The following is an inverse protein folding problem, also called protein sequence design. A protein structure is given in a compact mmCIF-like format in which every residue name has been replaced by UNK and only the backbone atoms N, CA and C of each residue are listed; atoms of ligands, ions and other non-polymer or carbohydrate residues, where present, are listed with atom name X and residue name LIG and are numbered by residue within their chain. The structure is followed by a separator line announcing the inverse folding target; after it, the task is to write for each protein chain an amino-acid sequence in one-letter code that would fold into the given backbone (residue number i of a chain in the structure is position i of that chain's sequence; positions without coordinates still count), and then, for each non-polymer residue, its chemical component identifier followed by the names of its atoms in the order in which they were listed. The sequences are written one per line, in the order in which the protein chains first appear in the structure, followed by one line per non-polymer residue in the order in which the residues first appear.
data_IF_543572068493
#
_entry.id   IF_543572068493
#
_cell.length_a   1.000
_cell.length_b   1.000
_cell.length_c   1.000
_cell.angle_alpha   90.00
_cell.angle_beta   90.00
_cell.angle_gamma   90.00
#
_symmetry.space_group_name_H-M   'P 1'
#
loop_
_entity.id
_entity.type
_entity.pdbx_description
1 polymer ?
#
# COMPACT_ATOMS: atom_id res chain seq x y z
N UNK A 1 -0.83 4.20 -8.26
CA UNK A 1 0.04 3.30 -7.88
C UNK A 1 -0.28 2.83 -6.34
N UNK A 2 0.36 1.35 -6.22
CA UNK A 2 -0.30 0.52 -5.45
C UNK A 2 -0.10 1.17 -3.71
N UNK A 3 -0.04 2.13 -3.67
CA UNK A 3 -0.29 2.57 -2.48
C UNK A 3 0.78 2.16 -1.39
N UNK A 4 2.21 2.50 -1.81
CA UNK A 4 3.29 1.62 -1.10
C UNK A 4 4.38 3.02 -1.08
N UNK A 5 4.84 3.16 -0.15
CA UNK A 5 6.41 3.61 -0.21
C UNK A 5 7.52 3.23 -0.45
N UNK A 6 8.29 4.35 -1.21
CA UNK A 6 9.92 3.84 -1.45
C UNK A 6 11.20 4.77 -0.68
N UNK A 7 11.42 4.12 -0.04
CA UNK A 7 12.50 4.80 0.71
C UNK A 7 13.88 4.54 0.57
N UNK A 8 14.59 5.11 0.10
CA UNK A 8 15.87 5.63 -0.13
C UNK A 8 16.95 5.12 1.33
N UNK A 9 17.91 4.28 1.18
CA UNK A 9 18.68 3.88 2.26
C UNK A 9 20.21 4.48 1.86
N UNK A 10 20.77 4.26 3.23
CA UNK A 10 22.68 4.12 2.96
C UNK A 10 22.76 3.24 1.49
N UNK A 11 23.62 3.61 0.74
CA UNK A 11 24.25 2.85 -0.28
C UNK A 11 23.27 2.59 -1.46
N UNK A 12 21.84 3.83 -1.77
CA UNK A 12 21.56 3.13 -3.05
C UNK A 12 20.28 2.83 -2.50
N UNK A 13 19.96 2.04 -1.57
CA UNK A 13 19.18 0.52 -1.00
C UNK A 13 17.55 1.63 -1.45
N UNK A 14 16.36 0.50 -1.59
CA UNK A 14 15.44 1.18 -1.49
C UNK A 14 14.59 0.39 -0.22
N UNK A 15 14.14 0.83 0.73
CA UNK A 15 12.97 -0.03 1.80
C UNK A 15 11.71 0.37 1.41
N UNK A 16 10.41 -0.95 1.18
CA UNK A 16 9.46 -0.69 0.62
C UNK A 16 8.61 -0.73 1.84
N UNK A 17 7.06 -0.75 1.59
CA UNK A 17 6.17 -0.80 2.74
C UNK A 17 4.84 -0.47 2.23
N UNK A 18 3.95 -0.53 2.76
CA UNK A 18 2.39 0.05 2.55
C UNK A 18 2.16 1.48 3.34
N UNK A 19 1.41 1.93 2.38
CA UNK A 19 1.22 3.17 3.27
C UNK A 19 0.26 3.41 4.00
N UNK A 20 -0.05 4.57 4.83
CA UNK A 20 -1.34 4.56 6.14
C UNK A 20 -2.56 4.45 5.42
N UNK A 21 -2.73 4.91 3.92
CA UNK A 21 -3.50 5.04 3.10
C UNK A 21 -4.56 3.63 3.06
N UNK A 22 -3.89 2.60 2.27
CA UNK A 22 -3.63 1.10 2.35
C UNK A 22 -3.86 0.51 3.35
N UNK A 23 -3.25 0.70 4.49
CA UNK A 23 -3.53 0.09 5.96
C UNK A 23 -4.98 0.43 6.48
N UNK A 24 -5.55 1.60 5.97
CA UNK A 24 -6.88 2.19 6.95
C UNK A 24 -7.28 1.68 5.88
N UNK A 25 -7.56 1.82 4.66
CA UNK A 25 -8.46 1.15 3.55
C UNK A 25 -9.02 -0.11 3.75
N UNK A 26 -8.09 -1.16 3.56
CA UNK A 26 -8.01 -2.88 3.68
C UNK A 26 -7.99 -2.97 5.05
N UNK A 27 -7.65 -2.57 5.97
CA UNK A 27 -7.92 -3.07 7.39
C UNK A 27 -6.32 -3.76 8.02
N UNK A 28 -5.70 -4.53 8.92
CA UNK A 28 -4.89 -5.22 9.63
C UNK A 28 -4.74 -6.15 8.32
N UNK A 29 -3.74 -6.51 7.86
CA UNK A 29 -3.13 -7.60 6.84
C UNK A 29 -3.02 -8.90 8.08
N UNK A 30 -3.72 -9.88 7.53
CA UNK A 30 -3.28 -11.35 8.24
C UNK A 30 -2.62 -12.58 7.83
N UNK A 31 -1.82 -12.05 6.27
CA UNK A 31 -1.23 -13.20 5.77
C UNK A 31 -0.58 -11.67 4.87
N UNK A 32 1.02 -12.06 4.02
CA UNK A 32 1.53 -11.52 3.48
C UNK A 32 2.49 -12.56 2.63
N UNK A 33 2.40 -12.62 1.48
CA UNK A 33 2.98 -13.03 0.91
C UNK A 33 4.31 -11.93 -0.24
N UNK A 34 5.50 -11.95 0.23
CA UNK A 34 6.33 -11.22 -0.26
C UNK A 34 7.47 -11.85 -1.30
N UNK A 35 8.26 -11.22 -2.22
CA UNK A 35 8.63 -11.64 -3.10
C UNK A 35 10.27 -12.52 -2.24
N UNK A 36 10.91 -13.27 -2.57
CA UNK A 36 11.84 -14.13 -2.07
C UNK A 36 13.25 -13.27 -2.21
N UNK A 37 14.31 -13.19 -1.45
CA UNK A 37 15.47 -13.04 -1.61
C UNK A 37 16.20 -13.50 -3.03
N UNK A 38 16.36 -12.01 -3.61
CA UNK A 38 17.15 -12.00 -4.66
C UNK A 38 16.26 -12.22 -5.81
N UNK A 39 14.79 -12.45 -5.98
CA UNK A 39 13.55 -12.34 -7.09
C UNK A 39 13.77 -10.74 -7.39
N UNK A 40 14.08 -10.60 -8.73
CA UNK A 40 13.39 -9.53 -9.84
C UNK A 40 11.83 -9.12 -9.42
N UNK A 41 11.94 -7.76 -9.38
CA UNK A 41 10.80 -7.04 -9.43
C UNK A 41 10.68 -6.26 -10.75
N UNK A 42 9.32 -5.63 -11.01
CA UNK A 42 9.58 -4.88 -12.34
C UNK A 42 8.23 -3.39 -12.01
N UNK A 43 8.86 -2.29 -11.87
CA UNK A 43 7.98 -1.39 -11.72
C UNK A 43 6.71 -1.36 -12.81
N UNK A 44 5.80 -1.42 -11.90
CA UNK A 44 4.27 -1.48 -12.27
C UNK A 44 3.56 -2.78 -12.82
N UNK A 45 4.19 -3.68 -12.11
CA UNK A 45 3.89 -5.32 -12.53
C UNK A 45 3.17 -5.74 -10.77
N UNK A 46 2.50 -6.95 -10.95
CA UNK A 46 2.32 -7.19 -8.99
C UNK A 46 3.91 -8.07 -8.58
N UNK A 47 4.21 -7.39 -7.24
CA UNK A 47 5.41 -7.72 -7.30
C UNK A 47 5.07 -8.67 -5.70
N UNK A 48 3.93 -8.56 -5.20
CA UNK A 48 3.73 -9.23 -3.88
C UNK A 48 2.27 -9.41 -3.42
N UNK A 49 1.50 -9.99 -2.68
CA UNK A 49 0.25 -9.98 -2.05
C UNK A 49 0.26 -9.99 -0.97
N UNK A 50 -1.22 -9.26 -0.51
CA UNK A 50 -1.41 -9.50 1.21
C UNK A 50 -2.92 -10.38 1.24
N UNK A 51 -3.48 -10.32 2.47
CA UNK A 51 -5.14 -11.12 2.52
C UNK A 51 -5.52 -10.99 3.78
N UNK A 52 -6.54 -10.14 3.75
CA UNK A 52 -7.00 -9.49 5.34
C UNK A 52 -9.04 -10.15 4.99
N UNK A 53 -9.48 -10.45 6.67
CA UNK A 53 -10.97 -10.89 6.13
C UNK A 53 -11.43 -11.86 5.20
N UNK A 54 -10.51 -13.12 4.73
CA UNK A 54 -10.96 -14.11 3.60
C UNK A 54 -10.59 -13.61 2.18
N UNK A 55 -10.38 -12.30 2.09
CA UNK A 55 -9.91 -11.41 0.90
C UNK A 55 -8.35 -11.40 0.19
N UNK A 56 -8.20 -11.11 -0.72
CA UNK A 56 -6.74 -11.36 -1.21
C UNK A 56 -6.40 -10.26 -2.18
N UNK A 57 -5.23 -9.64 -1.86
CA UNK A 57 -5.14 -8.54 -3.35
C UNK A 57 -3.84 -8.85 -3.72
N UNK A 58 -2.86 -8.26 -5.01
CA UNK A 58 -2.03 -8.15 -5.14
C UNK A 58 -1.41 -6.26 -5.24
N UNK A 59 -0.45 -6.13 -4.76
CA UNK A 59 0.09 -4.71 -4.89
C UNK A 59 1.45 -4.61 -5.77
N UNK A 60 1.32 -3.55 -6.83
CA UNK A 60 2.25 -3.42 -7.56
C UNK A 60 3.39 -3.28 -7.26
N UNK A 61 4.57 -3.36 -7.45
CA UNK A 61 6.07 -2.84 -7.36
C UNK A 61 6.36 -1.23 -8.00
N UNK A 62 6.91 -0.74 -6.37
CA UNK A 62 7.49 0.64 -7.00
C UNK A 62 8.36 0.97 -7.89
N UNK A 63 9.49 0.49 -8.02
CA UNK A 63 10.47 0.49 -8.47
C UNK A 63 11.03 -1.19 -9.04
N UNK A 64 11.68 -1.16 -10.29
CA UNK A 64 12.43 -2.22 -10.70
C UNK A 64 13.73 -2.39 -10.41
N UNK A 65 14.12 -3.68 -9.73
CA UNK A 65 14.93 -4.34 -8.99
C UNK A 65 14.96 -5.59 -8.67
N UNK A 66 16.08 -5.82 -7.33
CA UNK A 66 16.15 -7.23 -6.71
C UNK A 66 16.18 -7.18 -5.51
N UNK A 67 15.26 -8.13 -4.82
CA UNK A 67 15.54 -7.98 -3.47
C UNK A 67 16.33 -9.06 -2.88
N UNK A 68 16.68 -7.63 -1.59
CA UNK A 68 18.37 -7.89 -1.05
C UNK A 68 17.86 -8.41 0.61
N UNK A 69 16.93 -8.27 1.51
CA UNK A 69 15.99 -8.29 2.45
C UNK A 69 14.57 -8.73 2.15
N UNK A 70 13.72 -9.62 3.25
CA UNK A 70 12.32 -9.46 3.45
C UNK A 70 12.18 -9.27 5.16
N UNK A 71 11.62 -8.59 5.26
CA UNK A 71 10.95 -8.54 7.05
C UNK A 71 10.61 -9.46 7.26
N UNK A 72 11.19 -10.58 7.99
CA UNK A 72 10.70 -12.05 8.23
C UNK A 72 9.84 -11.30 10.12
N UNK A 73 10.00 -10.39 10.38
CA UNK A 73 8.66 -9.91 11.59
C UNK A 73 7.63 -9.50 10.94
N UNK A 74 7.63 -8.91 9.55
CA UNK A 74 6.18 -8.61 9.31
C UNK A 74 5.43 -10.18 8.35
N UNK A 75 6.49 -10.42 8.09
CA UNK A 75 5.83 -12.11 7.93
C UNK A 75 5.18 -12.86 8.45
N UNK A 76 5.24 -12.63 9.83
CA UNK A 76 5.21 -13.94 11.07
C UNK A 76 3.72 -12.85 11.74
N UNK A 77 4.33 -11.64 11.98
CA UNK A 77 3.22 -10.13 12.56
C UNK A 77 3.01 -9.46 11.45
N UNK A 78 1.89 -10.17 10.25
CA UNK A 78 1.51 -8.53 9.17
C UNK A 78 0.92 -7.68 9.23
N UNK A 79 0.20 -7.60 11.21
CA UNK A 79 -0.55 -6.83 12.19
C UNK A 79 0.51 -5.39 12.14
N UNK A 80 1.69 -5.74 12.30
CA UNK A 80 2.60 -4.62 12.05
C UNK A 80 3.05 -3.39 10.68
N UNK A 81 2.47 -3.99 10.27
CA UNK A 81 2.28 -3.31 8.53
C UNK A 81 0.76 -2.24 9.20
N UNK A 82 0.19 -2.62 9.55
CA UNK A 82 -1.05 -1.55 10.17
C UNK A 82 -0.61 -0.51 11.40
N UNK A 83 0.34 -1.26 12.19
CA UNK A 83 0.28 -0.64 13.39
C UNK A 83 1.38 0.56 12.84
N UNK A 84 2.48 0.18 12.58
CA UNK A 84 3.65 1.34 12.67
C UNK A 84 3.85 1.09 10.97
N UNK A 85 3.46 1.41 9.78
CA UNK A 85 3.68 1.15 8.61
C UNK A 85 4.92 1.80 7.86
N UNK A 86 5.56 2.79 8.31
CA UNK A 86 6.97 3.56 8.15
C UNK A 86 8.17 3.47 8.79
N UNK A 87 7.60 2.64 9.92
CA UNK A 87 9.07 1.97 10.40
C UNK A 87 8.68 0.55 10.78
N UNK A 88 8.77 -0.10 11.52
CA UNK A 88 8.99 -1.61 11.72
C UNK A 88 8.22 -2.65 10.78
N UNK A 89 6.81 -1.58 10.41
CA UNK A 89 6.07 -2.38 9.18
C UNK A 89 6.83 -2.58 7.84
N UNK A 90 8.01 -2.38 7.64
CA UNK A 90 8.64 -2.65 6.02
C UNK A 90 8.61 -3.77 5.56
N UNK A 91 8.44 -3.82 4.31
CA UNK A 91 8.07 -5.25 3.88
C UNK A 91 9.64 -5.30 3.32
N UNK A 92 10.50 -5.11 2.69
CA UNK A 92 11.48 -5.63 1.89
C UNK A 92 12.38 -4.56 1.35
N UNK A 93 13.66 -4.45 0.99
CA UNK A 93 14.43 -4.12 0.57
C UNK A 93 14.87 -4.38 -0.82
N UNK A 94 15.07 -3.47 -1.75
CA UNK A 94 15.33 -3.46 -3.23
C UNK A 94 17.17 -2.94 -3.55
N UNK A 95 17.49 -3.94 -4.52
CA UNK A 95 18.91 -3.13 -4.88
C UNK A 95 18.26 -2.56 -6.44
N UNK A 96 17.77 -1.05 -6.64
CA UNK A 96 17.09 -0.83 -7.56
C UNK A 96 18.26 -0.91 -8.91
N UNK A 97 17.25 -1.41 -10.22
CA UNK A 97 18.51 -1.44 -11.45
C UNK A 97 18.52 -0.31 -12.18
N UNK A 98 17.82 0.40 -11.81
CA UNK A 98 17.42 1.68 -12.61
C UNK A 98 17.17 3.09 -11.98
N UNK A 99 17.98 3.10 -11.03
CA UNK A 99 17.38 4.24 -10.22
C UNK A 99 17.03 5.77 -10.57
N UNK A 100 17.53 6.41 -11.23
CA UNK A 100 17.30 7.51 -12.43
C UNK A 100 15.69 7.40 -13.09
N UNK A 101 15.34 6.07 -13.51
CA UNK A 101 14.10 5.80 -14.34
C UNK A 101 12.96 5.70 -13.19
N UNK A 102 13.65 4.45 -12.41
CA UNK A 102 12.41 4.27 -10.90
C UNK A 102 11.63 5.58 -10.59
N UNK A 103 12.79 6.94 -10.08
CA UNK A 103 11.88 8.10 -9.81
C UNK A 103 11.19 8.47 -10.80
N UNK A 104 10.84 8.34 -11.68
CA UNK A 104 9.91 9.11 -12.75
C UNK A 104 8.47 8.58 -12.68
N UNK A 105 8.55 7.27 -11.79
CA UNK A 105 7.11 6.64 -11.51
C UNK A 105 7.06 6.99 -10.43
N UNK A 106 7.04 7.92 -9.42
CA UNK A 106 7.33 8.19 -7.81
C UNK A 106 6.84 9.49 -7.65
N UNK A 107 6.35 9.65 -6.77
CA UNK A 107 5.26 10.96 -6.52
C UNK A 107 6.46 11.63 -4.82
N UNK A 108 6.84 12.81 -5.01
CA UNK A 108 7.89 13.47 -4.13
C UNK A 108 6.82 14.70 -3.65
N UNK A 109 6.89 15.07 -2.01
CA UNK A 109 6.95 16.20 -1.09
C UNK A 109 5.15 16.72 -1.77
N UNK A 110 5.20 17.85 -2.68
CA UNK A 110 3.78 18.47 -2.41
C UNK A 110 3.03 17.97 -3.51
N UNK A 111 3.83 16.68 -4.74
CA UNK A 111 3.14 15.74 -5.78
C UNK A 111 2.15 14.65 -4.96
N UNK A 112 2.74 14.12 -3.62
CA UNK A 112 2.21 13.00 -2.92
C UNK A 112 1.32 13.67 -2.13
N UNK A 113 1.15 14.72 -1.57
CA UNK A 113 0.18 15.54 -1.34
C UNK A 113 -1.03 15.58 -2.00
N UNK A 114 -1.11 16.46 -3.11
CA UNK A 114 -2.03 16.44 -4.30
C UNK A 114 -2.35 14.90 -4.87
N UNK A 115 -1.42 14.18 -4.66
CA UNK A 115 -1.99 12.95 -4.86
C UNK A 115 -2.97 11.69 -3.95
N UNK A 116 -2.17 12.34 -2.95
CA UNK A 116 -3.27 11.51 -1.73
C UNK A 116 -4.64 12.42 -1.81
N UNK A 117 -4.92 14.05 -1.87
CA UNK A 117 -6.14 14.06 -1.45
C UNK A 117 -6.95 13.86 -3.09
N UNK A 118 -6.48 13.50 -4.26
CA UNK A 118 -7.16 13.15 -5.24
C UNK A 118 -7.89 11.16 -5.13
N UNK A 119 -6.99 10.40 -3.62
CA UNK A 119 -7.06 9.36 -3.48
C UNK A 119 -8.22 9.04 -2.41
N UNK A 120 -8.08 10.16 -1.67
CA UNK A 120 -9.10 10.40 -0.30
C UNK A 120 -10.43 10.88 -1.06
N UNK A 121 -10.66 11.71 -2.03
CA UNK A 121 -11.55 12.28 -3.18
C UNK A 121 -12.75 11.06 -3.80
N UNK A 122 -11.75 9.88 -4.04
CA UNK A 122 -12.56 8.95 -4.59
C UNK A 122 -12.64 8.35 -3.79
N UNK A 123 -12.29 7.84 -2.69
CA UNK A 123 -12.94 7.11 -1.42
C UNK A 123 -13.97 7.80 -1.05
N UNK A 124 -14.37 9.01 -1.03
CA UNK A 124 -15.55 9.61 -0.28
C UNK A 124 -16.79 9.30 -1.30
N UNK A 125 -16.31 9.85 -2.72
CA UNK A 125 -17.36 9.05 -3.87
C UNK A 125 -17.75 7.42 -3.94
N UNK A 126 -17.05 6.79 -3.54
CA UNK A 126 -17.62 5.35 -3.07
C UNK A 126 -18.06 5.19 -2.18
N UNK A 127 -17.56 5.91 -0.56
CA UNK A 127 -18.95 6.01 0.89
C UNK A 127 -19.80 6.36 0.21
N UNK A 128 -19.96 7.39 -0.44
CA UNK A 128 -21.31 8.13 -0.87
C UNK A 128 -21.11 9.40 -0.16
N UNK A 129 -21.71 10.17 -0.64
CA UNK A 129 -22.24 11.65 -0.05
C UNK A 129 -22.83 12.21 1.07
N UNK A 130 -23.53 11.00 1.57
CA UNK A 130 -24.14 10.69 3.58
C UNK A 130 -23.16 11.14 4.27
N UNK A 131 -21.97 10.28 3.97
CA UNK A 131 -20.41 10.17 4.96
C UNK A 131 -19.67 11.79 4.88
N UNK A 132 -19.76 12.43 3.36
CA UNK A 132 -18.91 13.96 3.23
C UNK A 132 -19.10 14.50 4.31
N UNK A 133 -20.65 14.78 4.74
CA UNK A 133 -21.14 15.69 6.15
C UNK A 133 -20.48 15.22 7.29
N UNK A 134 -20.29 13.99 7.65
CA UNK A 134 -19.97 13.67 8.77
C UNK A 134 -18.75 14.05 9.09
N UNK A 135 -17.95 13.96 8.53
CA UNK A 135 -16.27 14.54 8.86
C UNK A 135 -16.64 16.13 9.75
N UNK A 136 -17.59 17.10 9.89
CA UNK A 136 -17.71 18.14 10.35
C UNK A 136 -17.86 18.00 11.99
N UNK A 137 -18.28 17.31 11.86
CA UNK A 137 -18.64 17.05 13.79
C UNK A 137 -18.13 15.88 14.71
N UNK A 138 -16.83 15.70 14.60
CA UNK A 138 -15.91 15.05 15.24
C UNK A 138 -15.69 13.40 15.33
N UNK A 139 -15.86 13.08 14.58
CA UNK A 139 -16.42 11.60 14.32
C UNK A 139 -14.70 11.09 15.01
N UNK A 140 -14.81 9.45 15.09
CA UNK A 140 -13.37 8.86 15.21
C UNK A 140 -12.73 8.70 13.79
N UNK A 141 -11.78 8.57 13.90
CA UNK A 141 -10.23 8.24 12.77
C UNK A 141 -11.19 6.41 12.91
N UNK A 142 -11.26 5.89 11.30
CA UNK A 142 -11.55 5.13 10.96
C UNK A 142 -10.25 3.88 10.32
N UNK A 143 -10.00 3.23 11.14
CA UNK A 143 -8.73 2.89 10.83
C UNK A 143 -8.78 1.26 10.00
N UNK A 144 -10.48 0.80 8.97
CA UNK A 144 -10.73 -0.37 8.78
C UNK A 144 -11.86 -0.04 8.11
N UNK A 145 -11.59 0.77 6.77
CA UNK A 145 -12.65 1.58 5.77
C UNK A 145 -13.53 0.01 5.37
N UNK A 146 -13.14 -0.72 4.54
CA UNK A 146 -13.43 -1.87 4.41
C UNK A 146 -14.42 -3.08 5.37
N UNK A 147 -14.16 -2.53 6.61
CA UNK A 147 -14.75 -3.15 7.24
C UNK A 147 -16.09 -2.91 8.40
N UNK A 148 -15.80 -0.89 7.95
CA UNK A 148 -17.13 -0.57 8.36
C UNK A 148 -18.20 -0.22 7.49
N UNK A 149 -17.86 -0.44 6.08
CA UNK A 149 -18.87 -0.10 5.28
C UNK A 149 -19.00 -1.28 4.32
N UNK A 150 -20.07 -1.93 4.59
CA UNK A 150 -20.46 -3.26 3.97
C UNK A 150 -20.46 -2.97 2.46
N UNK A 151 -21.18 -1.93 1.91
CA UNK A 151 -21.30 -2.05 1.22
C UNK A 151 -20.90 -1.54 -0.10
N UNK A 152 -19.09 -1.78 0.04
CA UNK A 152 -18.14 -1.45 -0.44
C UNK A 152 -17.48 -2.84 -1.26
N UNK A 153 -17.39 -3.17 -2.43
CA UNK A 153 -17.24 -4.55 -2.88
C UNK A 153 -15.41 -3.95 -2.42
N UNK A 154 -14.79 -5.30 -2.17
CA UNK A 154 -13.16 -5.88 -2.01
C UNK A 154 -13.13 -5.35 -3.32
N UNK A 155 -13.16 -5.60 -4.74
CA UNK A 155 -12.65 -5.62 -6.27
C UNK A 155 -12.73 -4.76 -6.39
N UNK A 156 -14.16 -3.62 -6.28
CA UNK A 156 -14.09 -1.94 -6.83
C UNK A 156 -12.93 -1.37 -5.87
N UNK A 157 -12.81 -1.69 -4.55
CA UNK A 157 -11.19 -1.28 -3.60
C UNK A 157 -10.13 -1.30 -4.38
N UNK A 158 -9.57 -3.50 -4.51
CA UNK A 158 -8.48 -3.09 -5.09
C UNK A 158 -8.16 -2.56 -6.71
N UNK A 159 -9.35 -2.76 -7.64
CA UNK A 159 -9.46 -1.84 -8.63
C UNK A 159 -9.31 -0.50 -8.35
N UNK A 160 -9.81 0.44 -7.36
CA UNK A 160 -9.55 1.38 -7.50
C UNK A 160 -8.18 2.09 -6.95
N UNK A 161 -7.82 1.32 -6.16
CA UNK A 161 -6.51 2.04 -5.42
C UNK A 161 -5.28 1.21 -5.61
N UNK A 162 -5.25 0.11 -5.92
CA UNK A 162 -4.06 -1.18 -6.17
C UNK A 162 -3.70 -1.16 -7.44
N UNK A 163 -4.89 -1.23 -9.03
CA UNK A 163 -4.64 -0.95 -10.09
C UNK A 163 -4.41 -2.62 -10.48
N UNK A 164 -4.72 -3.42 -9.61
CA UNK A 164 -4.67 -4.70 -9.84
C UNK A 164 -5.96 -5.23 -9.84
N UNK A 165 -5.99 -6.42 -10.67
CA UNK A 165 -7.60 -7.42 -10.62
C UNK A 165 -6.97 -8.55 -9.32
N UNK A 166 -8.41 -8.85 -8.58
CA UNK A 166 -8.86 -10.34 -7.89
C UNK A 166 -7.90 -11.53 -8.16
N UNK A 167 -7.23 -12.25 -7.07
CA UNK A 167 -6.18 -12.94 -7.63
C UNK A 167 -7.11 -14.12 -6.61
#
# INVERSE_FOLDING_TARGET
MGHSWARFEHGGRVRIGFDDFLVKLFGAAHTLELPPLGASLSQNQVGWTFGTNNHKAAVLAPVTGKVLAVNHKAVDHPEITHHDPYQEGWLFIVEPEFPRRNLKGLYFEKESFSWIEHEVQKLMGLIGAEYEQLAATGGEPIDNVFGKFPHLAWDDLVKTFLGTEKI
#
